data_IF_903952577595
#
_entry.id   IF_903952577595
#
_cell.length_a   1.000
_cell.length_b   1.000
_cell.length_c   1.000
_cell.angle_alpha   90.00
_cell.angle_beta   90.00
_cell.angle_gamma   90.00
#
_symmetry.space_group_name_H-M   'P 1'
#
loop_
_entity.id
_entity.type
_entity.pdbx_description
1 polymer ?
#
# COMPACT_ATOMS: atom_id res chain seq x y z
N UNK A 1 22.65 -52.76 0.95
CA UNK A 1 23.74 -51.70 1.96
C UNK A 1 25.04 -52.41 2.18
N UNK A 2 25.15 -53.25 2.25
CA UNK A 2 26.31 -54.07 2.44
C UNK A 2 27.71 -53.98 1.34
N UNK A 3 27.10 -54.39 0.24
CA UNK A 3 27.85 -54.42 -1.28
C UNK A 3 28.25 -52.75 -1.67
N UNK A 4 27.49 -51.95 -0.59
CA UNK A 4 27.93 -50.46 -1.15
C UNK A 4 28.84 -49.79 -0.40
N UNK A 5 29.31 -50.80 0.98
CA UNK A 5 30.13 -50.09 1.55
C UNK A 5 31.76 -50.50 1.61
N UNK A 6 31.79 -51.52 0.97
CA UNK A 6 33.31 -51.93 0.08
C UNK A 6 33.31 -51.90 -1.71
N UNK A 7 32.42 -50.76 -2.32
CA UNK A 7 32.66 -49.87 -3.32
C UNK A 7 33.74 -48.78 -2.74
N UNK A 8 34.61 -48.62 -3.85
CA UNK A 8 35.90 -47.50 -3.59
C UNK A 8 34.89 -46.10 -4.16
N UNK A 9 35.32 -45.14 -3.34
CA UNK A 9 35.06 -43.57 -3.55
C UNK A 9 36.09 -43.26 -5.17
N UNK A 10 36.22 -42.46 -5.67
CA UNK A 10 37.12 -42.15 -6.81
C UNK A 10 38.10 -41.75 -6.19
N UNK A 11 38.84 -41.31 -4.91
CA UNK A 11 40.11 -41.68 -4.33
C UNK A 11 40.16 -42.67 -4.01
N UNK A 12 39.49 -43.85 -4.15
CA UNK A 12 40.20 -44.84 -3.29
C UNK A 12 40.13 -45.79 -1.95
N UNK A 13 39.78 -44.67 -1.23
CA UNK A 13 39.27 -44.78 -0.14
C UNK A 13 37.17 -45.32 0.52
N UNK A 14 37.35 -46.66 1.60
CA UNK A 14 36.12 -46.96 1.11
C UNK A 14 35.02 -45.92 1.77
N UNK A 15 33.99 -46.14 1.48
CA UNK A 15 32.88 -45.07 1.48
C UNK A 15 32.13 -45.05 2.79
N UNK A 16 31.53 -44.31 3.27
CA UNK A 16 31.23 -43.84 4.81
C UNK A 16 29.91 -44.39 5.26
N UNK A 17 29.48 -45.33 6.20
CA UNK A 17 28.13 -45.42 6.80
C UNK A 17 27.62 -44.38 6.12
N UNK A 18 27.64 -43.38 7.15
CA UNK A 18 26.34 -41.91 6.84
C UNK A 18 26.46 -41.94 5.27
N UNK A 19 27.71 -41.55 4.28
CA UNK A 19 27.40 -41.66 2.81
C UNK A 19 27.09 -42.70 2.40
N UNK A 20 26.68 -43.79 2.54
CA UNK A 20 26.36 -44.87 2.14
C UNK A 20 24.62 -45.08 2.18
N UNK A 21 24.06 -45.03 3.63
CA UNK A 21 22.77 -44.79 4.13
C UNK A 21 22.19 -43.18 3.26
N UNK A 22 22.97 -42.58 3.10
CA UNK A 22 22.42 -41.19 2.83
C UNK A 22 22.35 -41.43 1.05
N UNK A 23 23.23 -42.37 0.00
CA UNK A 23 23.13 -41.96 -1.16
C UNK A 23 21.51 -43.65 -1.27
N UNK A 24 21.66 -44.62 -0.27
CA UNK A 24 20.47 -45.28 -0.31
C UNK A 24 19.08 -44.84 -0.20
N UNK A 25 18.87 -43.89 0.75
CA UNK A 25 17.86 -43.49 1.71
C UNK A 25 17.43 -42.36 0.25
N UNK A 26 17.93 -41.70 -0.91
CA UNK A 26 18.41 -41.05 -1.39
C UNK A 26 17.60 -42.00 -2.83
N UNK A 27 18.39 -43.08 -2.96
CA UNK A 27 17.40 -43.75 -4.07
C UNK A 27 16.86 -44.33 -3.82
N UNK A 28 16.29 -44.96 -2.83
CA UNK A 28 14.98 -45.37 -2.49
C UNK A 28 13.74 -44.28 -2.72
N UNK A 29 14.34 -42.85 -2.06
CA UNK A 29 13.37 -42.12 -2.14
C UNK A 29 13.34 -41.02 -3.57
N UNK A 30 13.86 -42.02 -4.64
CA UNK A 30 13.78 -41.60 -6.27
C UNK A 30 12.74 -43.06 -6.52
N UNK A 31 13.18 -43.86 -6.30
CA UNK A 31 12.62 -44.75 -6.95
C UNK A 31 11.03 -45.26 -6.42
N UNK A 32 11.33 -45.15 -5.40
CA UNK A 32 9.85 -45.40 -4.05
C UNK A 32 8.78 -44.38 -4.98
N UNK A 33 7.58 -44.81 -5.23
CA UNK A 33 6.50 -43.52 -5.99
C UNK A 33 5.98 -43.24 -5.46
N UNK A 34 5.53 -43.71 -3.48
CA UNK A 34 4.74 -42.96 -2.98
C UNK A 34 6.21 -42.13 -2.13
N UNK A 35 7.05 -42.64 -1.71
CA UNK A 35 8.31 -41.21 -0.95
C UNK A 35 8.21 -40.37 -2.40
N UNK A 36 8.33 -40.56 -3.50
CA UNK A 36 8.79 -39.33 -4.80
C UNK A 36 6.90 -38.76 -4.83
N UNK A 37 6.59 -39.16 -4.57
CA UNK A 37 4.36 -38.44 -4.61
C UNK A 37 4.87 -37.58 -3.52
N UNK A 38 4.83 -38.05 -2.21
CA UNK A 38 4.66 -37.58 -0.64
C UNK A 38 5.92 -36.48 -0.97
N UNK A 39 6.90 -36.56 -1.26
CA UNK A 39 8.15 -35.12 -1.26
C UNK A 39 7.60 -34.53 -2.08
N UNK A 40 6.65 -34.45 -3.77
CA UNK A 40 6.74 -33.40 -4.77
C UNK A 40 5.42 -32.81 -3.78
N UNK A 41 4.65 -33.21 -3.09
CA UNK A 41 3.38 -32.96 -2.49
C UNK A 41 3.52 -31.28 -1.36
N UNK A 42 4.70 -31.96 -0.73
CA UNK A 42 5.38 -31.52 0.42
C UNK A 42 6.14 -30.22 -0.07
N UNK A 43 6.82 -30.40 -1.46
CA UNK A 43 7.29 -29.41 -1.98
C UNK A 43 6.63 -28.38 -2.41
N UNK A 44 5.57 -28.84 -3.25
CA UNK A 44 4.57 -27.86 -3.88
C UNK A 44 3.56 -27.02 -2.69
N UNK A 45 3.74 -27.64 -1.96
CA UNK A 45 2.66 -26.38 -0.69
C UNK A 45 3.55 -25.84 0.32
N UNK A 46 4.83 -26.39 -0.02
CA UNK A 46 6.01 -25.00 0.51
C UNK A 46 6.34 -24.07 -0.66
N UNK A 47 6.42 -24.35 -1.69
CA UNK A 47 6.55 -23.04 -2.51
C UNK A 47 5.36 -22.70 -2.70
N UNK A 48 3.94 -22.92 -2.87
CA UNK A 48 3.01 -22.32 -3.04
C UNK A 48 2.38 -21.37 -1.49
N UNK A 49 3.07 -21.78 -0.43
CA UNK A 49 2.93 -20.99 0.93
C UNK A 49 4.01 -20.10 0.93
N UNK A 50 5.23 -20.21 0.41
CA UNK A 50 6.46 -18.93 0.10
C UNK A 50 5.66 -18.20 -0.69
N UNK A 51 5.06 -18.41 -2.06
CA UNK A 51 4.50 -17.29 -2.69
C UNK A 51 3.18 -16.60 -2.32
N UNK A 52 2.07 -17.28 -1.74
CA UNK A 52 0.97 -16.25 -0.83
C UNK A 52 1.72 -15.65 0.01
N UNK A 53 2.77 -16.31 1.23
CA UNK A 53 3.35 -15.19 2.07
C UNK A 53 4.36 -13.74 1.44
N UNK A 54 5.33 -13.99 0.03
CA UNK A 54 5.87 -13.22 -0.81
C UNK A 54 4.85 -12.27 -1.02
N UNK A 55 3.82 -12.57 -1.76
CA UNK A 55 2.65 -11.73 -2.68
C UNK A 55 1.67 -10.89 -1.81
N UNK A 56 1.82 -11.51 -0.41
CA UNK A 56 0.68 -11.28 1.26
C UNK A 56 2.46 -9.75 1.80
N UNK A 57 3.51 -10.08 1.86
CA UNK A 57 4.35 -9.21 2.22
C UNK A 57 4.15 -7.45 1.17
N UNK A 58 4.09 -7.95 -0.01
CA UNK A 58 3.69 -6.83 -1.27
C UNK A 58 2.71 -5.99 -0.98
N UNK A 59 1.57 -6.85 -0.56
CA UNK A 59 0.57 -6.23 -0.61
C UNK A 59 -0.25 -5.34 0.51
N UNK A 60 0.34 -5.65 1.85
CA UNK A 60 0.78 -5.25 2.87
C UNK A 60 1.89 -3.70 2.60
N UNK A 61 2.99 -3.76 1.55
CA UNK A 61 3.42 -2.49 1.80
C UNK A 61 2.78 -1.70 0.90
N UNK A 62 2.23 -2.25 -0.46
CA UNK A 62 1.25 -1.25 -1.43
C UNK A 62 0.23 -0.54 -0.46
N UNK A 63 -0.55 -1.55 0.44
CA UNK A 63 -1.88 -0.73 1.14
C UNK A 63 -1.37 -0.01 2.64
N UNK A 64 -0.05 -0.47 3.02
CA UNK A 64 0.16 1.17 4.00
C UNK A 64 0.59 1.90 3.02
N UNK A 65 1.03 2.58 1.96
CA UNK A 65 1.33 3.30 1.08
C UNK A 65 0.12 3.96 0.42
N UNK A 66 -0.65 3.17 0.43
CA UNK A 66 -1.94 4.01 -0.42
C UNK A 66 -3.23 4.40 0.64
N UNK A 67 -2.69 4.15 2.20
CA UNK A 67 -3.19 4.28 3.12
C UNK A 67 -2.93 5.95 3.59
N UNK A 68 -1.36 5.87 3.37
CA UNK A 68 -0.70 6.84 3.30
C UNK A 68 -0.88 8.08 2.59
N UNK A 69 -1.38 7.58 1.33
CA UNK A 69 -1.90 8.42 0.17
C UNK A 69 -3.14 9.48 0.30
N UNK A 70 -3.85 8.65 1.08
CA UNK A 70 -5.23 8.40 1.21
C UNK A 70 -5.41 9.86 2.44
N UNK A 71 -4.62 9.40 3.74
CA UNK A 71 -4.66 9.94 4.55
C UNK A 71 -4.38 11.66 4.31
N UNK A 72 -3.00 12.07 3.60
CA UNK A 72 -2.06 13.40 2.69
C UNK A 72 -3.78 13.82 1.93
N UNK A 73 -4.33 13.21 1.40
CA UNK A 73 -5.61 13.53 0.79
C UNK A 73 -6.97 14.14 0.96
N UNK A 74 -6.76 13.59 2.16
CA UNK A 74 -8.21 13.83 3.27
C UNK A 74 -7.46 15.22 3.86
N UNK A 75 -6.33 15.46 4.56
CA UNK A 75 -5.30 16.36 4.63
C UNK A 75 -6.03 17.27 4.11
N UNK A 76 -5.40 17.63 2.44
CA UNK A 76 -5.02 18.76 1.81
C UNK A 76 -6.51 18.89 1.76
N UNK A 77 -8.14 18.11 0.93
CA UNK A 77 -8.78 18.48 1.09
C UNK A 77 -9.65 19.30 1.92
N UNK A 78 -9.30 19.07 3.29
CA UNK A 78 -10.00 19.74 4.49
C UNK A 78 -9.16 21.26 4.57
N UNK A 79 -8.03 21.25 4.07
CA UNK A 79 -7.69 22.90 4.32
C UNK A 79 -7.73 23.43 2.76
N UNK A 80 -8.32 22.81 2.07
CA UNK A 80 -8.75 23.34 0.81
C UNK A 80 -10.22 23.91 0.79
N UNK A 81 -11.19 23.05 1.73
CA UNK A 81 -12.36 23.33 2.42
C UNK A 81 -12.48 24.56 3.05
N UNK A 82 -11.26 24.32 3.99
CA UNK A 82 -11.72 25.35 5.22
C UNK A 82 -11.35 27.08 4.03
N UNK A 83 -10.02 26.66 3.51
CA UNK A 83 -10.06 27.59 2.61
C UNK A 83 -10.95 28.75 1.82
N UNK A 84 -11.67 27.63 0.65
CA UNK A 84 -12.94 28.10 0.28
C UNK A 84 -13.92 29.16 0.79
N UNK A 85 -14.16 28.27 2.15
CA UNK A 85 -15.18 29.11 2.75
C UNK A 85 -14.65 29.56 3.30
N UNK A 86 -13.40 29.97 3.88
CA UNK A 86 -12.98 31.14 4.50
C UNK A 86 -13.36 32.61 3.83
N UNK A 87 -12.63 32.32 2.31
CA UNK A 87 -12.40 32.87 0.86
C UNK A 87 -13.95 34.11 0.94
N UNK A 88 -14.86 32.81 0.73
CA UNK A 88 -16.45 32.75 0.35
C UNK A 88 -17.20 33.67 1.61
N UNK A 89 -16.53 33.62 2.63
CA UNK A 89 -17.24 34.34 3.36
C UNK A 89 -16.72 36.04 4.09
N UNK A 90 -15.23 36.05 3.56
CA UNK A 90 -14.89 37.59 3.41
C UNK A 90 -15.59 38.01 2.54
N UNK A 91 -15.40 37.15 1.39
CA UNK A 91 -16.72 37.68 -0.47
C UNK A 91 -17.58 38.49 0.34
N UNK A 92 -18.25 37.39 0.82
CA UNK A 92 -19.75 38.15 1.22
C UNK A 92 -19.81 38.99 1.98
N UNK A 93 -19.22 38.93 3.29
CA UNK A 93 -18.36 40.27 4.12
C UNK A 93 -18.60 41.76 3.54
N UNK A 94 -17.61 41.55 2.54
CA UNK A 94 -17.30 42.42 1.95
C UNK A 94 -18.35 43.29 0.71
N UNK A 95 -18.98 42.30 0.41
CA UNK A 95 -20.03 42.93 -0.43
C UNK A 95 -21.49 43.07 0.10
N UNK A 96 -21.38 42.94 1.32
CA UNK A 96 -22.50 43.53 2.41
C UNK A 96 -22.12 44.62 2.64
N UNK A 97 -21.06 45.27 3.14
CA UNK A 97 -20.13 46.08 3.89
C UNK A 97 -20.32 47.15 3.00
N UNK A 98 -19.77 47.23 1.02
CA UNK A 98 -20.03 47.87 -0.04
C UNK A 98 -21.70 47.73 -0.19
N UNK A 99 -22.46 47.20 -0.11
CA UNK A 99 -24.22 47.74 -0.34
C UNK A 99 -24.72 48.49 0.64
N UNK A 100 -23.83 48.71 2.30
CA UNK A 100 -24.59 49.53 2.70
C UNK A 100 -23.63 50.97 2.73
N UNK A 101 -22.37 50.39 2.66
CA UNK A 101 -22.05 52.02 2.33
C UNK A 101 -22.59 52.70 0.65
N UNK A 102 -23.09 51.60 -0.07
CA UNK A 102 -23.85 52.32 -1.38
C UNK A 102 -24.97 52.93 -1.23
N UNK A 103 -25.75 52.40 -0.24
CA UNK A 103 -27.09 52.47 0.17
C UNK A 103 -27.28 53.89 0.97
N UNK A 104 -25.73 54.37 2.06
CA UNK A 104 -25.59 55.37 2.73
C UNK A 104 -25.40 56.71 1.60
N UNK A 105 -24.73 56.69 0.78
CA UNK A 105 -24.08 57.55 -0.44
C UNK A 105 -25.63 57.96 -1.25
N UNK A 106 -26.42 56.84 -1.94
CA UNK A 106 -27.60 56.97 -2.04
C UNK A 106 -28.79 57.75 -1.46
N UNK A 107 -28.47 57.78 -0.59
CA UNK A 107 -29.54 58.47 0.74
C UNK A 107 -28.73 60.11 0.58
N UNK A 108 -27.24 60.21 0.40
CA UNK A 108 -26.96 61.31 0.59
C UNK A 108 -27.15 62.34 -0.42
N UNK A 109 -27.16 61.51 -1.41
CA UNK A 109 -27.03 62.21 -2.77
C UNK A 109 -29.14 62.82 -3.14
N UNK A 110 -30.04 61.90 -2.63
CA UNK A 110 -31.22 61.88 -2.81
C UNK A 110 -31.62 63.28 -1.78
N UNK A 111 -30.55 63.42 -0.44
CA UNK A 111 -30.45 64.15 0.52
C UNK A 111 -30.58 65.84 -0.25
N UNK A 112 -29.07 65.85 -0.54
CA UNK A 112 -28.61 66.99 -1.48
C UNK A 112 -29.35 67.36 -2.83
N UNK A 113 -29.89 66.39 -3.70
CA UNK A 113 -31.31 66.81 -4.66
C UNK A 113 -32.17 67.77 -4.13
N UNK A 114 -33.00 66.89 -2.74
CA UNK A 114 -34.07 67.51 -2.27
C UNK A 114 -34.03 68.98 -1.89
N UNK A 115 -32.78 69.14 -1.02
CA UNK A 115 -32.09 70.59 -0.66
C UNK A 115 -32.15 71.54 -1.83
N UNK A 116 -31.39 71.28 -2.80
CA UNK A 116 -31.13 71.99 -4.62
C UNK A 116 -32.48 72.01 -5.49
N UNK A 117 -33.43 71.54 -5.32
CA UNK A 117 -34.79 71.36 -5.94
C UNK A 117 -35.68 72.23 -4.86
N UNK A 118 -35.52 72.91 -4.21
CA UNK A 118 -36.40 73.64 -3.44
C UNK A 118 -35.92 75.27 -2.86
N UNK A 119 -35.34 75.93 -4.26
CA UNK A 119 -34.52 77.10 -4.41
C UNK A 119 -35.17 77.18 -5.83
#
# INVERSE_FOLDING_TARGET
MENQLAAPTEDGQPKSATQVVSAVLHQNTKTNHFLRNVGNQVAKRRTTLQNVQAELEVEKRTNSELQLIVKNQREEMDGLKNQVQGTEQARIKDQEENRKKQAELEKKIELLLSQNGQS
#
